data_IF_626420623715
#
_entry.id   IF_626420623715
#
_cell.length_a   1.000
_cell.length_b   1.000
_cell.length_c   1.000
_cell.angle_alpha   90.00
_cell.angle_beta   90.00
_cell.angle_gamma   90.00
#
_symmetry.space_group_name_H-M   'P 1'
#
loop_
_entity.id
_entity.type
_entity.pdbx_description
1 polymer ?
#
# COMPACT_ATOMS: atom_id res chain seq x y z
N UNK A 1 -1.34 8.29 -7.20
CA UNK A 1 -0.43 6.57 -7.14
C UNK A 1 -0.90 5.58 -6.55
N UNK A 2 -1.41 4.78 -6.18
CA UNK A 2 -1.71 3.65 -5.43
C UNK A 2 -0.88 2.77 -5.52
N UNK A 3 0.64 2.98 -4.12
CA UNK A 3 1.64 1.61 -3.95
C UNK A 3 0.89 0.27 -3.73
N UNK A 4 0.55 -0.90 -4.25
CA UNK A 4 -0.13 -1.93 -3.90
C UNK A 4 1.07 -3.05 -3.44
N UNK A 5 1.45 -3.98 -2.23
CA UNK A 5 1.60 -4.66 -2.50
C UNK A 5 1.90 -5.94 -2.65
N UNK A 6 1.79 -6.83 -3.41
CA UNK A 6 1.49 -8.25 -3.60
C UNK A 6 1.46 -9.63 -2.49
N UNK A 7 0.60 -9.43 -1.55
CA UNK A 7 1.11 -10.83 -0.88
C UNK A 7 1.56 -12.24 -1.35
N UNK A 8 1.06 -12.67 -1.91
CA UNK A 8 1.84 -13.73 -2.89
C UNK A 8 3.14 -13.72 -3.26
N UNK A 9 3.64 -12.82 -3.93
CA UNK A 9 5.06 -12.21 -4.28
C UNK A 9 5.98 -11.43 -4.01
N UNK A 10 5.50 -10.64 -2.48
CA UNK A 10 5.59 -9.32 -1.71
C UNK A 10 6.38 -7.93 -2.56
N UNK A 11 6.10 -8.20 -3.78
CA UNK A 11 6.52 -7.22 -4.62
C UNK A 11 5.71 -5.86 -4.77
N UNK A 12 6.00 -5.05 -4.87
CA UNK A 12 5.17 -3.58 -4.76
C UNK A 12 5.17 -3.35 -6.13
N UNK A 13 4.18 -2.96 -6.77
CA UNK A 13 3.71 -2.35 -8.08
C UNK A 13 2.50 -1.11 -7.69
N UNK A 14 2.78 -0.23 -8.61
CA UNK A 14 1.97 0.91 -9.04
C UNK A 14 1.04 0.86 -9.93
N UNK A 15 -0.29 0.58 -9.65
CA UNK A 15 -1.48 0.39 -10.87
C UNK A 15 -1.61 1.68 -11.37
N UNK A 16 -1.96 1.88 -12.82
CA UNK A 16 -2.19 3.08 -13.51
C UNK A 16 -3.84 3.21 -13.02
N UNK A 17 -4.32 4.34 -13.30
CA UNK A 17 -5.55 5.14 -13.00
C UNK A 17 -6.47 4.40 -13.89
N UNK A 18 -6.06 4.31 -15.03
CA UNK A 18 -7.02 3.19 -15.96
C UNK A 18 -7.22 1.57 -15.47
N UNK A 19 -6.45 1.20 -14.86
CA UNK A 19 -6.27 -0.10 -13.80
C UNK A 19 -7.23 -0.24 -13.07
N UNK A 20 -7.10 1.36 -11.84
CA UNK A 20 -7.64 1.37 -10.77
C UNK A 20 -9.34 0.81 -11.04
N UNK A 21 -10.01 1.90 -12.14
CA UNK A 21 -10.75 2.26 -12.52
C UNK A 21 -11.64 1.18 -13.06
N UNK A 22 -10.60 0.51 -14.41
CA UNK A 22 -11.13 -1.54 -13.93
C UNK A 22 -11.52 -2.11 -13.45
N UNK A 23 -10.74 -2.03 -11.83
CA UNK A 23 -10.75 -2.89 -11.00
C UNK A 23 -12.19 -2.54 -10.25
N UNK A 24 -12.24 -0.93 -9.94
CA UNK A 24 -13.67 -0.56 -9.19
C UNK A 24 -15.38 -0.75 -10.16
N UNK A 25 -15.41 -0.76 -11.21
CA UNK A 25 -15.90 -1.55 -11.60
C UNK A 25 -16.34 -2.80 -12.15
N UNK A 26 -15.17 -3.92 -11.90
CA UNK A 26 -15.52 -4.81 -12.15
C UNK A 26 -15.80 -4.93 -10.39
N UNK A 27 -15.19 -4.21 -9.14
CA UNK A 27 -16.10 -4.73 -7.95
C UNK A 27 -17.58 -4.21 -7.47
N UNK A 28 -18.07 -2.99 -8.34
CA UNK A 28 -19.13 -2.65 -8.27
C UNK A 28 -19.98 -3.43 -7.65
N UNK A 29 -20.83 -3.18 -6.29
CA UNK A 29 -21.41 -4.04 -5.35
C UNK A 29 -20.83 -4.77 -4.37
N UNK A 30 -19.24 -5.25 -4.17
CA UNK A 30 -18.52 -6.12 -3.41
C UNK A 30 -17.94 -4.17 -2.54
N UNK A 31 -17.17 -5.39 -1.54
CA UNK A 31 -16.09 -4.44 -0.43
C UNK A 31 -14.99 -3.98 -1.18
N UNK A 32 -14.38 -5.52 -1.73
CA UNK A 32 -13.25 -5.76 -2.28
C UNK A 32 -13.19 -5.63 -3.78
N UNK A 33 -12.16 -4.83 -4.43
CA UNK A 33 -11.54 -5.33 -5.92
C UNK A 33 -10.54 -6.37 -6.11
N UNK A 34 -10.50 -7.08 -6.83
CA UNK A 34 -9.20 -7.71 -7.20
C UNK A 34 -8.11 -7.02 -7.91
N UNK A 35 -7.10 -6.94 -7.31
CA UNK A 35 -6.49 -6.43 -8.56
C UNK A 35 -5.18 -7.00 -8.81
N UNK A 36 -4.73 -7.35 -9.93
CA UNK A 36 -3.99 -8.29 -10.70
C UNK A 36 -2.48 -7.62 -10.39
N UNK A 37 -1.59 -8.97 -10.27
CA UNK A 37 0.02 -8.32 -9.91
C UNK A 37 0.26 -8.26 -11.25
N UNK A 38 1.08 -7.53 -11.52
CA UNK A 38 1.48 -7.91 -12.83
C UNK A 38 3.15 -8.53 -13.35
N UNK A 39 3.38 -8.79 -11.61
CA UNK A 39 5.04 -9.80 -11.79
C UNK A 39 4.30 -11.06 -11.28
N UNK A 40 3.42 -11.82 -10.77
CA UNK A 40 2.51 -12.95 -10.64
C UNK A 40 1.58 -13.52 -11.51
N UNK A 41 0.69 -12.75 -11.90
CA UNK A 41 -0.83 -13.08 -12.09
C UNK A 41 -1.85 -13.20 -11.09
N UNK A 42 -1.57 -12.96 -10.44
CA UNK A 42 -2.43 -13.08 -9.07
C UNK A 42 -3.41 -11.89 -8.40
N UNK A 43 -4.41 -12.25 -8.06
CA UNK A 43 -5.63 -11.26 -8.10
C UNK A 43 -5.18 -11.01 -6.39
N UNK A 44 -4.94 -9.59 -6.01
CA UNK A 44 -4.87 -9.19 -4.97
C UNK A 44 -6.48 -8.28 -4.33
N UNK A 45 -6.47 -8.91 -3.20
CA UNK A 45 -7.77 -8.09 -2.63
C UNK A 45 -7.37 -7.13 -1.80
N UNK A 46 -8.03 -5.42 -2.65
CA UNK A 46 -7.41 -4.40 -2.22
C UNK A 46 -9.22 -3.56 -1.86
N UNK A 47 -9.02 -3.24 -0.63
CA UNK A 47 -10.69 -2.32 -0.41
C UNK A 47 -11.15 -1.29 -0.94
N UNK A 48 -11.95 -1.65 -1.70
CA UNK A 48 -12.65 -0.40 -2.47
C UNK A 48 -12.65 0.93 -2.26
N UNK A 49 -12.67 1.46 -1.20
CA UNK A 49 -12.30 2.65 -0.57
C UNK A 49 -10.83 3.06 -0.79
N UNK A 50 -9.64 1.90 -1.00
CA UNK A 50 -8.52 2.18 -0.87
C UNK A 50 -7.77 2.69 -2.58
N UNK A 51 -8.41 1.99 -3.27
CA UNK A 51 -8.81 2.06 -4.56
C UNK A 51 -9.27 3.87 -5.25
N UNK A 52 -10.25 3.95 -4.69
CA UNK A 52 -11.08 5.02 -5.00
C UNK A 52 -10.70 5.91 -4.23
N UNK A 53 -9.50 6.16 -3.12
CA UNK A 53 -9.09 7.29 -2.51
C UNK A 53 -7.73 7.24 -3.12
N UNK A 54 -7.26 6.58 -3.85
CA UNK A 54 -6.14 6.73 -5.24
C UNK A 54 -6.30 7.47 -6.45
N UNK A 55 -7.63 7.32 -6.71
CA UNK A 55 -8.36 7.96 -7.81
C UNK A 55 -8.50 9.45 -7.39
N UNK A 56 -9.22 9.71 -6.10
CA UNK A 56 -9.18 11.02 -5.96
C UNK A 56 -8.23 11.85 -5.54
N UNK A 57 -6.86 11.68 -5.77
CA UNK A 57 -5.74 12.56 -5.69
C UNK A 57 -6.10 12.98 -4.16
N UNK A 58 -7.27 12.87 -3.24
CA UNK A 58 -7.01 13.35 -1.37
C UNK A 58 -5.56 12.12 -0.78
N UNK A 59 -4.57 13.04 -1.03
CA UNK A 59 -3.84 11.94 0.47
C UNK A 59 -3.91 12.73 1.41
N UNK A 60 -5.13 11.17 2.02
CA UNK A 60 -5.18 11.25 3.51
C UNK A 60 -4.44 9.77 3.34
N UNK A 61 -3.12 9.96 4.58
CA UNK A 61 -2.46 9.08 4.78
C UNK A 61 -3.02 8.01 5.70
N UNK A 62 -2.78 6.56 4.87
CA UNK A 62 -3.54 5.49 5.57
C UNK A 62 -2.84 5.15 7.03
N UNK A 63 -3.78 5.61 7.85
CA UNK A 63 -3.71 5.05 9.11
C UNK A 63 -2.91 3.74 9.43
N UNK A 64 -2.48 3.55 9.82
CA UNK A 64 -1.18 2.72 10.27
C UNK A 64 -2.34 1.76 10.96
N UNK A 65 -2.75 0.58 10.69
CA UNK A 65 -3.23 -0.81 11.66
C UNK A 65 -1.93 -1.22 12.34
N UNK A 66 -1.99 -0.47 13.08
CA UNK A 66 -1.11 -0.75 14.99
C UNK A 66 -1.54 -2.72 14.54
N UNK A 67 -0.15 -3.63 14.77
CA UNK A 67 0.45 -3.70 16.01
C UNK A 67 1.58 -4.55 15.84
N UNK A 68 2.71 -4.10 16.49
CA UNK A 68 3.58 -4.48 17.17
C UNK A 68 4.88 -3.61 17.38
N UNK A 69 4.32 -2.41 18.20
CA UNK A 69 5.28 -2.31 19.96
C UNK A 69 6.54 -3.16 20.60
N UNK A 70 7.78 -1.75 19.71
CA UNK A 70 8.27 -1.86 21.02
C UNK A 70 9.83 -0.93 20.60
N UNK A 71 9.75 -0.14 21.10
CA UNK A 71 11.27 0.62 21.15
C UNK A 71 11.05 2.06 20.15
N UNK A 72 11.61 2.99 19.87
CA UNK A 72 11.98 4.40 20.61
C UNK A 72 13.43 4.03 20.53
N UNK A 73 14.34 4.12 19.82
CA UNK A 73 14.96 5.45 19.64
C UNK A 73 15.54 6.39 18.62
N UNK A 74 15.41 7.63 18.26
CA UNK A 74 16.47 8.32 17.57
C UNK A 74 17.57 8.15 18.03
N UNK A 75 18.95 8.58 17.12
CA UNK A 75 19.84 9.17 17.35
C UNK A 75 20.33 10.23 17.84
N UNK A 76 21.34 10.72 18.00
CA UNK A 76 22.72 10.34 17.58
C UNK A 76 23.68 11.03 18.60
N UNK A 77 25.09 10.60 18.21
CA UNK A 77 26.15 11.34 18.90
C UNK A 77 27.61 10.83 19.30
N UNK A 78 28.70 10.29 18.60
CA UNK A 78 30.02 10.60 18.89
C UNK A 78 30.29 11.31 19.45
N UNK A 79 31.11 10.52 20.83
CA UNK A 79 31.86 11.48 21.33
C UNK A 79 33.29 11.30 21.51
N UNK A 80 34.44 11.50 20.90
CA UNK A 80 35.81 11.70 20.83
C UNK A 80 36.37 10.76 22.43
N UNK A 81 37.03 10.10 22.43
CA UNK A 81 38.44 9.96 23.52
C UNK A 81 39.96 9.02 23.14
N UNK A 82 40.71 9.18 22.51
CA UNK A 82 42.24 9.48 23.39
C UNK A 82 42.54 8.30 23.71
N UNK A 83 43.36 7.62 23.30
CA UNK A 83 44.49 7.11 23.91
C UNK A 83 45.60 7.37 22.76
#
# INVERSE_FOLDING_TARGET
MLAVTCDKCRRRFTPTDEELQGYLRQAEGKKYALVLCPHCGKGNKIALARLAQALSGVRRAPAPAEQAAAGEQAAPAEPTQTE
#
